data_IF_723998986325
#
_entry.id   IF_723998986325
#
_cell.length_a   1.000
_cell.length_b   1.000
_cell.length_c   1.000
_cell.angle_alpha   90.00
_cell.angle_beta   90.00
_cell.angle_gamma   90.00
#
_symmetry.space_group_name_H-M   'P 1'
#
loop_
_entity.id
_entity.type
_entity.pdbx_description
1 polymer ?
#
# COMPACT_ATOMS: atom_id res chain seq x y z
N UNK A 1 3.99 -10.35 23.97
CA UNK A 1 5.45 -9.60 24.30
C UNK A 1 6.36 -9.73 23.25
N UNK A 2 6.69 -11.07 22.85
CA UNK A 2 7.63 -11.08 21.63
C UNK A 2 7.50 -10.84 20.45
N UNK A 3 6.28 -10.24 19.80
CA UNK A 3 5.81 -10.04 18.45
C UNK A 3 6.15 -8.06 18.60
N UNK A 4 6.10 -7.92 19.85
CA UNK A 4 6.45 -6.35 20.22
C UNK A 4 7.81 -5.81 20.20
N UNK A 5 8.64 -6.37 20.05
CA UNK A 5 10.20 -6.48 20.26
C UNK A 5 10.27 -6.82 18.13
N UNK A 6 10.06 -8.02 17.37
CA UNK A 6 10.34 -7.88 16.61
C UNK A 6 9.64 -6.49 15.49
N UNK A 7 8.52 -6.02 15.63
CA UNK A 7 8.04 -5.00 15.23
C UNK A 7 9.40 -3.32 15.28
N UNK A 8 9.51 -3.46 16.84
CA UNK A 8 10.50 -2.62 17.33
C UNK A 8 11.91 -2.67 16.65
N UNK A 9 12.01 -3.70 16.19
CA UNK A 9 13.58 -3.90 15.36
C UNK A 9 13.30 -3.33 14.14
N UNK A 10 12.23 -3.44 13.64
CA UNK A 10 12.41 -3.22 12.09
C UNK A 10 12.50 -1.44 12.07
N UNK A 11 11.73 -0.60 13.44
CA UNK A 11 12.01 0.95 13.35
C UNK A 11 13.37 1.11 13.92
N UNK A 12 14.31 0.81 14.62
CA UNK A 12 15.15 0.04 15.66
C UNK A 12 16.64 0.68 14.61
N UNK A 13 16.74 -0.83 13.84
CA UNK A 13 17.21 -1.03 13.15
C UNK A 13 17.41 -1.30 11.52
N UNK A 14 16.34 -1.77 11.41
CA UNK A 14 15.81 -2.14 10.01
C UNK A 14 15.97 -0.93 9.19
N UNK A 15 14.75 0.08 9.27
CA UNK A 15 14.84 1.11 9.10
C UNK A 15 15.82 2.20 8.38
N UNK A 16 16.92 2.28 9.72
CA UNK A 16 18.19 2.97 9.22
C UNK A 16 19.07 2.30 8.70
N UNK A 17 19.09 0.87 8.08
CA UNK A 17 19.93 0.17 7.46
C UNK A 17 19.12 0.28 6.14
N UNK A 18 18.06 0.03 5.71
CA UNK A 18 18.20 0.46 4.40
C UNK A 18 18.10 1.79 3.70
N UNK A 19 18.15 2.91 4.74
CA UNK A 19 18.19 4.11 4.34
C UNK A 19 19.61 4.30 4.15
N UNK A 20 20.56 3.96 4.98
CA UNK A 20 22.49 3.88 4.38
C UNK A 20 22.67 3.53 3.05
N UNK A 21 22.12 2.12 3.10
CA UNK A 21 22.23 1.72 1.72
C UNK A 21 21.49 2.11 0.72
N UNK A 22 20.43 2.73 0.71
CA UNK A 22 20.34 3.18 -0.98
C UNK A 22 20.87 4.61 -1.34
N UNK A 23 21.14 5.26 0.52
CA UNK A 23 21.74 6.22 0.01
C UNK A 23 23.57 6.28 -0.32
N UNK A 24 23.92 5.01 0.05
CA UNK A 24 25.09 4.49 -1.27
C UNK A 24 25.01 4.24 -2.45
N UNK A 25 23.74 4.13 -3.06
CA UNK A 25 23.54 4.04 -4.15
C UNK A 25 22.83 4.98 -4.79
N UNK A 26 22.56 6.69 -4.27
CA UNK A 26 21.84 7.09 -4.87
C UNK A 26 20.79 7.07 -5.09
N UNK A 27 19.77 5.59 -4.24
CA UNK A 27 18.04 5.36 -4.61
C UNK A 27 17.25 5.94 -3.98
N UNK A 28 15.97 6.66 -4.83
CA UNK A 28 14.64 6.96 -4.00
C UNK A 28 14.24 5.61 -4.34
N UNK A 29 13.02 5.24 -3.47
CA UNK A 29 11.83 4.23 -2.89
C UNK A 29 10.89 5.25 -2.70
N UNK A 30 9.60 4.13 -2.79
CA UNK A 30 7.99 4.63 -1.88
C UNK A 30 7.97 3.98 -1.03
N UNK A 31 7.87 4.43 -0.18
CA UNK A 31 7.49 4.03 1.67
C UNK A 31 6.25 4.06 1.74
N UNK A 32 5.48 2.61 1.77
CA UNK A 32 3.95 2.33 2.36
C UNK A 32 4.05 2.23 3.49
N UNK A 33 3.42 3.62 3.95
CA UNK A 33 3.42 4.19 5.18
C UNK A 33 1.90 3.71 5.77
N UNK A 34 2.29 2.88 6.87
CA UNK A 34 0.90 3.30 8.21
C UNK A 34 1.17 4.40 8.83
N UNK A 35 0.06 5.46 8.48
CA UNK A 35 0.20 6.93 8.97
C UNK A 35 0.55 7.19 10.63
N UNK A 36 -0.18 6.49 11.13
CA UNK A 36 0.63 5.56 12.79
C UNK A 36 2.12 5.80 13.25
N UNK A 37 2.50 4.92 12.20
CA UNK A 37 3.82 4.49 12.64
C UNK A 37 4.96 5.66 12.35
N UNK A 38 4.32 6.73 11.18
CA UNK A 38 5.48 8.00 11.29
C UNK A 38 5.31 9.08 12.52
N UNK A 39 3.71 8.74 13.09
CA UNK A 39 3.58 9.34 14.52
C UNK A 39 4.15 9.00 15.58
N UNK A 40 4.41 7.83 15.40
CA UNK A 40 5.22 6.91 16.56
C UNK A 40 7.05 6.89 16.26
N UNK A 41 7.17 7.86 15.25
CA UNK A 41 8.98 7.72 14.74
C UNK A 41 9.07 8.76 13.66
N UNK A 42 8.39 9.78 14.15
CA UNK A 42 8.14 11.17 12.96
C UNK A 42 9.69 11.68 12.70
N UNK A 43 10.98 11.25 13.29
CA UNK A 43 12.60 11.62 12.66
C UNK A 43 12.59 11.04 11.06
N UNK A 44 12.35 9.50 11.15
CA UNK A 44 12.35 8.68 9.98
C UNK A 44 10.99 9.24 9.03
N UNK A 45 10.19 9.87 9.18
CA UNK A 45 9.02 10.73 8.08
C UNK A 45 9.98 11.93 7.77
N UNK A 46 10.62 12.84 8.37
CA UNK A 46 11.28 13.54 8.20
C UNK A 46 12.22 13.69 7.38
N UNK A 47 13.34 12.54 7.87
CA UNK A 47 14.74 11.97 7.00
C UNK A 47 14.04 11.41 5.45
N UNK A 48 12.82 11.12 5.23
CA UNK A 48 12.72 10.12 3.99
C UNK A 48 11.98 11.39 3.23
N UNK A 49 11.44 12.39 3.88
CA UNK A 49 10.76 13.20 2.80
C UNK A 49 12.03 14.57 2.49
N UNK A 50 12.89 14.55 3.26
CA UNK A 50 14.02 15.72 3.11
C UNK A 50 14.95 14.79 2.28
N UNK A 51 15.12 13.65 2.28
CA UNK A 51 16.24 12.73 0.86
C UNK A 51 15.06 12.69 -0.08
N UNK A 52 13.88 13.26 -0.07
CA UNK A 52 12.76 13.01 -1.87
C UNK A 52 12.42 11.80 -2.03
N UNK A 53 12.49 10.54 -0.95
CA UNK A 53 11.91 9.49 -0.86
C UNK A 53 10.38 9.89 -0.90
N UNK A 54 9.60 9.38 -1.69
CA UNK A 54 8.27 9.34 -1.93
C UNK A 54 7.22 8.34 -0.58
N UNK A 55 6.14 9.04 0.04
CA UNK A 55 5.63 8.70 1.17
C UNK A 55 4.30 8.37 0.78
N UNK A 56 3.86 7.07 0.23
CA UNK A 56 2.58 6.83 -0.11
C UNK A 56 1.63 6.33 1.07
N UNK A 57 0.27 6.37 1.06
CA UNK A 57 -0.27 5.90 2.33
C UNK A 57 -0.56 4.54 2.29
N UNK A 58 -0.12 3.54 3.75
CA UNK A 58 -0.27 2.47 3.61
C UNK A 58 -1.94 2.18 4.73
N UNK A 59 -2.57 3.41 4.56
CA UNK A 59 -3.56 3.30 5.62
C UNK A 59 -3.38 3.98 7.17
N UNK A 60 -4.22 4.04 7.91
CA UNK A 60 -4.27 4.74 9.27
C UNK A 60 -3.58 3.58 10.29
N UNK A 61 -3.75 2.27 10.20
CA UNK A 61 -3.40 1.46 10.75
C UNK A 61 -3.60 0.34 9.75
N UNK A 62 -2.31 -0.93 9.99
CA UNK A 62 -2.32 -2.29 9.28
C UNK A 62 -3.61 -2.78 9.72
N UNK A 63 -4.59 -2.79 9.41
CA UNK A 63 -5.48 -3.34 9.15
C UNK A 63 -6.93 -2.84 8.40
N UNK A 64 -7.58 -3.55 8.40
CA UNK A 64 -9.01 -2.70 7.45
C UNK A 64 -9.77 -1.49 8.41
N UNK A 65 -9.75 -0.20 7.51
CA UNK A 65 -10.33 0.98 7.97
C UNK A 65 -11.93 0.65 8.53
N UNK A 66 -12.36 0.07 9.27
CA UNK A 66 -13.74 0.27 9.53
C UNK A 66 -15.21 -0.50 8.68
N UNK A 67 -16.22 -0.44 9.10
CA UNK A 67 -17.48 -1.41 8.58
C UNK A 67 -18.16 -0.80 7.69
N UNK A 68 -17.85 0.67 7.57
CA UNK A 68 -18.70 1.29 6.70
C UNK A 68 -17.71 2.77 6.02
N UNK A 69 -18.40 3.43 5.20
CA UNK A 69 -18.13 4.67 4.51
C UNK A 69 -17.39 5.34 5.43
N UNK A 70 -18.30 5.50 6.41
CA UNK A 70 -17.84 7.15 7.28
C UNK A 70 -16.90 6.66 8.10
N UNK A 71 -16.93 5.43 8.88
CA UNK A 71 -15.92 5.01 9.39
C UNK A 71 -14.16 5.02 8.73
N UNK A 72 -14.46 4.72 7.73
CA UNK A 72 -13.29 4.58 6.10
C UNK A 72 -12.54 5.91 5.83
N UNK A 73 -13.51 6.93 6.07
CA UNK A 73 -13.41 8.29 5.68
C UNK A 73 -12.91 9.07 6.79
N UNK A 74 -12.88 8.40 7.74
CA UNK A 74 -12.43 9.10 9.06
C UNK A 74 -11.08 8.58 9.40
N UNK A 75 -10.92 7.13 8.80
CA UNK A 75 -9.55 6.57 9.45
C UNK A 75 -8.68 7.32 8.18
N UNK A 76 -8.97 8.07 7.05
CA UNK A 76 -8.11 8.43 5.44
C UNK A 76 -7.98 9.73 5.99
N UNK A 77 -9.00 10.54 6.69
CA UNK A 77 -8.42 11.90 7.12
C UNK A 77 -7.56 11.80 8.18
N UNK A 78 -7.38 10.63 9.02
CA UNK A 78 -6.25 10.73 10.36
C UNK A 78 -4.81 10.56 9.51
N UNK A 79 -5.30 9.58 8.48
CA UNK A 79 -3.84 9.40 7.70
C UNK A 79 -3.09 10.77 6.95
N UNK A 80 -4.01 11.33 6.27
CA UNK A 80 -3.74 12.79 6.00
C UNK A 80 -3.13 13.85 7.14
N UNK A 81 -4.05 14.10 7.95
CA UNK A 81 -3.06 14.76 9.05
C UNK A 81 -2.35 14.51 9.77
N UNK A 82 -1.65 12.91 10.10
CA UNK A 82 -0.66 11.76 10.46
C UNK A 82 0.34 12.31 9.55
N UNK A 83 0.39 11.99 8.18
CA UNK A 83 1.51 12.03 7.19
C UNK A 83 1.52 12.95 6.84
N UNK A 84 1.00 14.52 6.64
CA UNK A 84 1.12 15.89 6.61
C UNK A 84 2.34 16.75 7.72
N UNK A 85 1.97 16.03 9.05
CA UNK A 85 2.17 16.57 10.33
C UNK A 85 3.53 15.91 10.77
N UNK A 86 3.85 14.62 10.62
CA UNK A 86 5.25 14.19 10.77
C UNK A 86 5.95 14.05 9.41
N UNK A 87 5.89 14.73 8.27
CA UNK A 87 6.78 14.67 7.02
C UNK A 87 6.96 16.21 6.91
N UNK A 88 5.79 16.83 7.37
CA UNK A 88 5.97 18.63 7.17
C UNK A 88 5.44 19.03 5.45
N UNK A 89 4.93 17.36 4.42
CA UNK A 89 4.15 17.75 3.24
C UNK A 89 2.92 18.64 2.98
N UNK A 90 2.41 19.25 2.91
CA UNK A 90 1.13 19.75 2.20
C UNK A 90 0.07 18.91 1.22
N UNK A 91 1.04 18.04 0.32
CA UNK A 91 0.24 17.80 -0.86
C UNK A 91 0.53 15.72 -0.54
N UNK A 92 0.93 15.42 0.47
CA UNK A 92 1.11 13.87 0.55
C UNK A 92 -0.22 13.28 1.39
N UNK A 93 -0.49 11.76 0.79
CA UNK A 93 0.00 11.20 0.65
C UNK A 93 -0.79 11.32 -0.80
N UNK A 94 -0.21 11.20 -2.10
CA UNK A 94 -0.80 11.22 -3.28
C UNK A 94 -0.79 10.24 -4.04
N UNK A 95 -0.18 8.78 -3.51
CA UNK A 95 -0.19 7.55 -3.75
C UNK A 95 -0.94 6.36 -2.82
N UNK A 96 -1.39 5.31 -3.28
CA UNK A 96 -2.18 4.99 -1.96
C UNK A 96 -1.87 3.06 -2.47
N UNK A 97 -1.57 2.21 -1.36
CA UNK A 97 -1.81 0.97 -1.04
C UNK A 97 -2.21 0.20 0.39
N UNK A 98 -3.38 -0.46 0.32
CA UNK A 98 -3.97 -0.82 1.68
C UNK A 98 -4.07 -2.24 1.94
N UNK A 99 -3.66 -3.01 0.75
CA UNK A 99 -3.53 -4.72 0.58
C UNK A 99 -4.84 -4.93 0.47
N UNK A 100 -5.44 -5.06 -0.36
CA UNK A 100 -7.20 -5.72 -0.52
C UNK A 100 -8.16 -4.90 0.40
N UNK A 101 -8.12 -3.57 0.22
CA UNK A 101 -9.65 -3.01 0.77
C UNK A 101 -10.87 -3.20 0.21
N UNK A 102 -12.07 -2.98 1.16
CA UNK A 102 -13.50 -3.04 0.89
C UNK A 102 -13.64 -1.92 0.06
N UNK A 103 -15.11 -2.26 -0.94
CA UNK A 103 -15.30 -1.13 -2.17
C UNK A 103 -15.68 0.05 -1.38
N UNK A 104 -16.33 0.01 0.11
CA UNK A 104 -16.60 1.69 0.54
C UNK A 104 -15.25 2.23 0.79
N UNK A 105 -13.99 1.50 1.21
CA UNK A 105 -12.66 2.00 1.10
C UNK A 105 -12.18 2.73 0.28
N UNK A 106 -12.45 1.95 -0.93
CA UNK A 106 -11.93 2.86 -2.28
C UNK A 106 -12.79 3.75 -2.05
N UNK A 107 -14.13 3.92 -2.11
CA UNK A 107 -14.80 5.25 -2.16
C UNK A 107 -14.44 6.13 -1.40
N UNK A 108 -14.39 6.09 0.14
CA UNK A 108 -14.02 6.67 0.72
C UNK A 108 -12.51 7.47 0.88
N UNK A 109 -11.76 6.60 -0.08
CA UNK A 109 -10.08 7.37 -0.44
C UNK A 109 -10.24 8.62 -1.47
N UNK A 110 -11.24 8.12 -2.50
CA UNK A 110 -11.57 9.08 -3.63
C UNK A 110 -12.78 10.33 -3.45
N UNK A 111 -13.21 10.10 -2.29
CA UNK A 111 -14.10 11.11 -1.73
C UNK A 111 -12.94 12.08 -1.06
N UNK A 112 -12.10 11.65 0.31
CA UNK A 112 -11.25 12.30 1.31
C UNK A 112 -10.52 12.71 0.28
N UNK A 113 -9.76 12.26 -1.05
CA UNK A 113 -8.62 13.35 -1.94
C UNK A 113 -9.28 14.38 -2.21
N UNK A 114 -10.18 14.33 -2.87
CA UNK A 114 -11.28 15.62 -3.11
C UNK A 114 -11.17 16.44 -2.18
N UNK A 115 -11.82 16.04 -1.37
CA UNK A 115 -12.24 17.13 -0.14
C UNK A 115 -10.41 17.51 0.16
N UNK A 116 -9.72 16.74 0.46
CA UNK A 116 -8.65 17.66 1.16
C UNK A 116 -7.75 18.55 0.01
N UNK A 117 -8.38 18.42 -1.19
CA UNK A 117 -7.86 18.98 -2.18
C UNK A 117 -6.24 18.20 -2.93
N UNK A 118 -5.97 17.11 -2.55
CA UNK A 118 -4.78 16.09 -2.87
C UNK A 118 -5.07 15.26 -3.97
N UNK A 119 -4.17 15.50 -4.88
CA UNK A 119 -4.39 14.49 -5.92
C UNK A 119 -4.36 12.78 -5.76
N UNK A 120 -4.98 12.21 -5.91
CA UNK A 120 -4.67 10.63 -5.76
C UNK A 120 -4.46 10.07 -7.18
N UNK A 121 -2.59 10.13 -7.46
CA UNK A 121 -2.17 10.11 -8.78
C UNK A 121 -2.60 8.46 -9.11
N UNK A 122 -2.20 7.97 -8.06
CA UNK A 122 -1.96 6.10 -8.24
C UNK A 122 -2.65 5.27 -7.04
N UNK A 123 -2.99 3.95 -7.56
CA UNK A 123 -3.56 3.31 -6.52
C UNK A 123 -2.67 1.61 -6.76
N UNK A 124 -2.21 0.99 -5.81
CA UNK A 124 -1.36 -0.11 -5.84
C UNK A 124 -2.06 -1.79 -5.24
N UNK A 125 -3.39 -1.43 -4.95
CA UNK A 125 -3.87 -2.45 -4.40
C UNK A 125 -4.72 -3.42 -5.45
N UNK A 126 -3.84 -3.82 -6.64
CA UNK A 126 -3.82 -4.77 -7.46
C UNK A 126 -2.67 -5.61 -7.68
N UNK A 127 -2.96 -6.96 -8.16
CA UNK A 127 -1.42 -7.90 -8.85
C UNK A 127 -1.78 -8.73 -9.91
N UNK A 128 -2.94 -7.98 -10.81
CA UNK A 128 -3.68 -8.79 -11.63
C UNK A 128 -2.77 -7.75 -13.06
N UNK A 129 -1.47 -7.34 -13.32
CA UNK A 129 -1.01 -6.96 -14.34
C UNK A 129 0.70 -6.59 -14.10
N UNK A 130 1.21 -6.78 -15.05
CA UNK A 130 3.34 -6.33 -14.83
C UNK A 130 3.30 -5.24 -15.52
N UNK A 131 2.15 -4.21 -15.98
CA UNK A 131 2.33 -2.83 -16.62
C UNK A 131 1.02 -1.97 -15.98
N UNK A 132 0.83 -0.79 -15.80
CA UNK A 132 0.28 0.05 -15.35
C UNK A 132 -0.71 -0.11 -16.36
N UNK A 133 -2.05 0.77 -15.91
CA UNK A 133 -3.67 0.28 -16.38
C UNK A 133 -4.67 1.06 -15.40
N UNK A 134 -5.62 1.87 -16.26
CA UNK A 134 -6.37 2.24 -15.79
C UNK A 134 -7.79 1.67 -15.40
N UNK A 135 -8.32 1.77 -14.80
CA UNK A 135 -10.05 1.40 -14.47
C UNK A 135 -10.56 2.68 -13.64
N UNK A 136 -11.92 2.52 -13.67
CA UNK A 136 -13.10 3.54 -13.82
C UNK A 136 -12.41 4.18 -12.34
N UNK A 137 -13.07 5.57 -12.21
CA UNK A 137 -12.97 6.28 -10.71
C UNK A 137 -13.70 6.08 -9.90
N UNK A 138 -13.48 5.37 -8.81
CA UNK A 138 -14.47 4.92 -7.90
C UNK A 138 -15.39 5.81 -7.19
N UNK A 139 -15.27 7.42 -7.32
CA UNK A 139 -16.07 8.24 -7.38
C UNK A 139 -17.21 8.48 -8.36
N UNK A 140 -16.52 8.45 -9.58
CA UNK A 140 -17.27 8.31 -11.12
C UNK A 140 -18.58 7.08 -10.85
N UNK A 141 -17.93 6.07 -10.39
CA UNK A 141 -18.98 4.75 -10.44
C UNK A 141 -19.67 5.06 -9.71
N UNK A 142 -19.88 5.69 -8.54
CA UNK A 142 -20.91 5.79 -7.45
C UNK A 142 -21.54 6.97 -7.54
N UNK A 143 -21.34 8.40 -7.57
CA UNK A 143 -21.45 9.65 -8.11
C UNK A 143 -21.87 9.77 -9.34
N UNK A 144 -20.98 9.31 -10.20
CA UNK A 144 -21.63 10.08 -11.95
C UNK A 144 -20.85 10.89 -12.02
N UNK A 145 -20.71 11.36 -13.66
CA UNK A 145 -19.96 12.72 -13.84
C UNK A 145 -19.09 12.57 -14.58
N UNK A 146 -17.62 13.19 -14.58
CA UNK A 146 -16.35 12.69 -15.44
C UNK A 146 -15.60 12.20 -15.03
N UNK A 147 -15.60 10.62 -16.12
CA UNK A 147 -14.77 9.93 -15.52
C UNK A 147 -13.27 10.60 -15.71
N UNK A 148 -12.38 10.88 -14.19
CA UNK A 148 -10.89 10.68 -14.86
C UNK A 148 -10.34 9.40 -14.75
N UNK A 149 -10.30 8.34 -14.48
CA UNK A 149 -9.99 6.73 -14.32
C UNK A 149 -9.05 7.22 -12.72
N UNK A 150 -8.91 6.16 -12.45
CA UNK A 150 -7.56 5.71 -11.41
C UNK A 150 -6.60 4.54 -12.35
N UNK A 151 -5.24 5.76 -11.97
CA UNK A 151 -4.62 4.82 -12.41
C UNK A 151 -3.90 3.54 -11.41
N UNK A 152 -3.57 2.78 -11.56
CA UNK A 152 -3.66 0.91 -10.82
C UNK A 152 -1.93 1.11 -11.43
N UNK A 153 -1.30 0.69 -10.71
CA UNK A 153 0.23 0.27 -10.60
C UNK A 153 0.36 -1.06 -9.90
N UNK A 154 0.17 -2.16 -10.19
CA UNK A 154 0.23 -3.45 -9.80
C UNK A 154 1.40 -3.48 -9.13
N UNK A 155 1.47 -3.97 -7.87
CA UNK A 155 2.02 -4.53 -6.53
C UNK A 155 2.43 -6.11 -6.59
N UNK A 156 3.39 -6.52 -6.03
CA UNK A 156 4.02 -7.91 -6.58
C UNK A 156 3.69 -8.34 -4.61
N UNK A 157 3.38 -9.77 -4.97
CA UNK A 157 3.33 -10.65 -3.62
C UNK A 157 4.32 -11.94 -4.09
N UNK A 158 4.85 -11.78 -5.19
CA UNK A 158 6.12 -13.09 -5.24
C UNK A 158 6.62 -12.12 -5.04
N UNK A 159 7.79 -11.07 -5.68
CA UNK A 159 8.57 -9.95 -5.37
C UNK A 159 8.62 -9.60 -4.37
N UNK A 160 8.66 -9.80 -2.68
CA UNK A 160 8.03 -9.29 -2.01
C UNK A 160 8.98 -10.40 -0.42
N UNK A 161 9.14 -9.14 0.28
CA UNK A 161 10.32 -10.22 1.44
C UNK A 161 9.55 -10.83 2.84
N UNK A 162 8.09 -10.30 2.65
CA UNK A 162 6.83 -10.91 2.97
C UNK A 162 7.22 -12.54 3.38
N UNK A 163 7.72 -13.27 2.37
CA UNK A 163 7.76 -14.23 1.87
C UNK A 163 9.04 -15.19 2.95
N UNK A 164 9.67 -14.34 3.74
CA UNK A 164 10.58 -14.86 5.12
C UNK A 164 10.10 -15.23 5.78
N UNK A 165 9.06 -14.31 6.56
CA UNK A 165 8.22 -14.69 7.37
C UNK A 165 7.13 -15.85 7.08
N UNK A 166 6.58 -15.56 5.94
CA UNK A 166 6.00 -17.08 5.39
C UNK A 166 6.80 -18.52 5.56
N UNK A 167 7.57 -18.38 5.15
CA UNK A 167 9.00 -19.54 4.43
C UNK A 167 9.14 -20.44 6.03
N UNK A 168 9.10 -19.75 7.07
CA UNK A 168 9.52 -20.35 8.51
C UNK A 168 8.59 -20.74 8.88
N UNK A 169 7.49 -20.90 8.61
CA UNK A 169 6.27 -21.64 9.18
C UNK A 169 6.02 -23.56 8.15
N UNK A 170 7.22 -23.18 7.55
CA UNK A 170 6.83 -24.49 6.59
C UNK A 170 8.54 -25.25 6.03
N UNK A 171 9.62 -25.21 6.77
CA UNK A 171 10.63 -25.97 7.21
C UNK A 171 10.30 -26.81 7.71
N UNK A 172 9.21 -27.71 7.70
CA UNK A 172 9.30 -29.36 8.44
C UNK A 172 9.38 -30.07 6.81
N UNK A 173 10.52 -30.91 6.35
CA UNK A 173 10.71 -32.13 5.83
C UNK A 173 10.05 -33.09 6.09
N UNK A 174 8.49 -33.22 5.94
CA UNK A 174 7.87 -34.60 5.49
C UNK A 174 6.98 -34.11 4.89
N UNK A 175 6.42 -35.23 3.24
CA UNK A 175 5.16 -35.27 2.92
C UNK A 175 4.73 -34.39 2.05
N UNK A 176 5.00 -34.52 0.92
CA UNK A 176 4.35 -34.49 -0.56
C UNK A 176 2.81 -33.96 0.09
N UNK A 177 2.68 -32.95 -1.30
CA UNK A 177 1.43 -32.40 -1.61
C UNK A 177 0.43 -31.35 -0.55
N UNK A 178 0.31 -30.33 -0.87
CA UNK A 178 -0.93 -29.51 -0.97
C UNK A 178 -0.41 -27.66 -1.27
N UNK A 179 0.22 -27.46 -1.53
CA UNK A 179 0.63 -26.34 -1.63
C UNK A 179 0.68 -25.51 -3.44
N UNK A 180 0.85 -26.37 -4.08
CA UNK A 180 0.61 -25.94 -5.26
C UNK A 180 -0.91 -25.69 -5.99
N UNK A 181 -1.56 -25.10 -4.73
CA UNK A 181 -2.79 -24.91 -5.34
C UNK A 181 -3.43 -23.74 -5.55
N UNK A 182 -2.82 -23.03 -5.41
CA UNK A 182 -3.35 -21.52 -5.53
C UNK A 182 -2.49 -20.70 -6.88
N UNK A 183 -1.30 -21.41 -7.25
CA UNK A 183 -0.78 -21.51 -8.95
C UNK A 183 -1.13 -21.82 -10.08
N UNK A 184 -2.45 -22.87 -9.50
CA UNK A 184 -3.21 -23.68 -10.30
C UNK A 184 -4.68 -23.59 -10.84
N UNK A 185 -5.16 -22.39 -11.07
CA UNK A 185 -5.86 -22.23 -12.26
C UNK A 185 -5.58 -22.84 -13.34
N UNK A 186 -6.60 -24.14 -13.51
CA UNK A 186 -6.55 -24.54 -14.81
C UNK A 186 -7.67 -23.43 -15.63
N UNK A 187 -6.67 -23.02 -16.73
CA UNK A 187 -7.22 -21.88 -17.54
C UNK A 187 -8.49 -22.91 -18.18
N UNK A 188 -9.53 -22.11 -17.91
CA UNK A 188 -10.86 -23.03 -18.65
C UNK A 188 -10.59 -21.92 -19.87
N UNK A 189 -10.53 -23.02 -21.14
CA UNK A 189 -10.21 -22.75 -22.32
C UNK A 189 -9.11 -21.49 -22.97
N UNK A 190 -8.30 -22.20 -24.44
CA UNK A 190 -8.04 -20.94 -24.76
C UNK A 190 -8.64 -19.80 -25.36
N UNK A 191 -8.51 -18.55 -25.58
CA UNK A 191 -8.82 -17.47 -25.62
C UNK A 191 -8.52 -17.65 -27.32
N UNK A 192 -9.65 -17.61 -28.40
CA UNK A 192 -9.45 -17.75 -29.33
C UNK A 192 -9.36 -16.26 -29.86
N UNK A 193 -8.14 -15.48 -29.87
CA UNK A 193 -8.11 -14.17 -30.72
C UNK A 193 -8.94 -14.06 -31.87
N UNK A 194 -9.86 -13.24 -32.29
CA UNK A 194 -10.61 -13.00 -33.11
C UNK A 194 -9.80 -11.42 -33.63
N UNK A 195 -9.31 -12.25 -34.83
CA UNK A 195 -8.76 -11.23 -35.59
C UNK A 195 -9.91 -10.51 -36.85
#
# INVERSE_FOLDING_TARGET
MLIAYQFQWGIRQGLPRLIKLFRQYNWKWTTWTCARAFETSPTYARILADEGHEIACHGNRWRIHGSNLAEAKAHIHKSFDRLQATTGLIDVPTGWFAGGMPNHTKLARAEVHRERGVPLLYCSDTYAADVPYWIQDPYAAVHGGPDQGMLMIPYSLCTNDHRCMLGCARLRPSRHRLLTGMCSLRCPRPWRLQA
#
